data_IF_204290125453
#
_entry.id   IF_204290125453
#
_cell.length_a   1.000
_cell.length_b   1.000
_cell.length_c   1.000
_cell.angle_alpha   90.00
_cell.angle_beta   90.00
_cell.angle_gamma   90.00
#
_symmetry.space_group_name_H-M   'P 1'
#
loop_
_entity.id
_entity.type
_entity.pdbx_description
1 polymer ?
#
# COMPACT_ATOMS: atom_id res chain seq x y z
N UNK A 1 -5.98 -39.71 -39.31
CA UNK A 1 -5.12 -38.90 -39.23
C UNK A 1 -4.96 -37.78 -39.90
N UNK A 2 -5.51 -36.39 -39.85
CA UNK A 2 -6.51 -35.31 -40.80
C UNK A 2 -4.65 -34.36 -40.38
N UNK A 3 -4.12 -34.37 -41.50
CA UNK A 3 -2.86 -33.26 -41.58
C UNK A 3 -3.05 -32.08 -41.94
N UNK A 4 -3.79 -31.40 -40.99
CA UNK A 4 -4.25 -29.75 -40.74
C UNK A 4 -2.82 -29.12 -41.68
N UNK A 5 -3.14 -28.78 -42.84
CA UNK A 5 -2.42 -27.94 -43.65
C UNK A 5 -2.36 -26.65 -42.90
N UNK A 6 -1.57 -26.39 -42.27
CA UNK A 6 -1.07 -25.00 -41.50
C UNK A 6 -0.71 -23.81 -42.74
N UNK A 7 -1.28 -23.31 -43.81
CA UNK A 7 -1.37 -21.98 -44.46
C UNK A 7 -1.29 -20.83 -43.90
N UNK A 8 0.34 -20.61 -44.20
CA UNK A 8 0.89 -18.93 -43.33
C UNK A 8 -0.28 -17.99 -44.29
N UNK A 9 -1.19 -17.75 -43.71
CA UNK A 9 -2.02 -16.51 -44.09
C UNK A 9 -1.62 -15.44 -43.55
N UNK A 10 -1.99 -14.35 -43.99
CA UNK A 10 -1.10 -13.06 -43.01
C UNK A 10 -2.11 -12.84 -42.20
N UNK A 11 -1.99 -11.62 -41.42
CA UNK A 11 -2.69 -11.03 -40.19
C UNK A 11 -4.72 -10.73 -40.55
N UNK A 12 -4.27 -10.09 -41.70
CA UNK A 12 -5.47 -9.34 -42.20
C UNK A 12 -6.39 -10.96 -43.24
N UNK A 13 -5.88 -12.43 -43.99
CA UNK A 13 -6.70 -13.21 -44.10
C UNK A 13 -7.18 -13.78 -43.00
N UNK A 14 -6.05 -14.03 -42.05
CA UNK A 14 -6.94 -14.96 -40.71
C UNK A 14 -7.79 -14.19 -40.15
N UNK A 15 -8.28 -12.61 -40.44
CA UNK A 15 -9.01 -12.17 -39.55
C UNK A 15 -10.45 -12.42 -40.39
N UNK A 16 -9.98 -12.20 -41.49
CA UNK A 16 -10.70 -12.21 -42.68
C UNK A 16 -11.65 -14.21 -42.59
N UNK A 17 -10.79 -15.25 -42.55
CA UNK A 17 -10.92 -16.27 -42.61
C UNK A 17 -12.05 -16.74 -40.87
N UNK A 18 -11.52 -16.27 -40.24
CA UNK A 18 -12.71 -16.17 -38.95
C UNK A 18 -13.76 -15.24 -39.02
N UNK A 19 -14.17 -14.54 -39.80
CA UNK A 19 -15.21 -14.03 -40.15
C UNK A 19 -16.15 -15.02 -41.48
N UNK A 20 -15.45 -15.74 -41.60
CA UNK A 20 -16.31 -17.03 -42.78
C UNK A 20 -16.14 -17.97 -41.83
N UNK A 21 -16.09 -18.25 -40.42
CA UNK A 21 -16.94 -19.44 -39.88
C UNK A 21 -17.83 -19.11 -39.09
N UNK A 22 -18.23 -20.21 -38.97
CA UNK A 22 -19.66 -20.70 -38.43
C UNK A 22 -19.47 -20.45 -36.53
N UNK A 23 -19.95 -19.56 -35.77
CA UNK A 23 -19.75 -19.66 -34.67
C UNK A 23 -20.41 -20.92 -33.78
N UNK A 24 -21.43 -21.86 -35.13
CA UNK A 24 -22.45 -23.04 -34.42
C UNK A 24 -21.21 -24.11 -34.46
N UNK A 25 -20.69 -24.70 -35.87
CA UNK A 25 -20.15 -25.93 -35.91
C UNK A 25 -18.29 -25.55 -35.72
N UNK A 26 -17.91 -23.97 -36.02
CA UNK A 26 -16.63 -24.13 -36.03
C UNK A 26 -15.73 -23.98 -37.38
N UNK A 27 -16.62 -24.14 -37.93
CA UNK A 27 -16.04 -24.72 -39.28
C UNK A 27 -16.60 -23.57 -40.53
N UNK A 28 -16.11 -23.77 -41.76
CA UNK A 28 -16.44 -22.59 -43.02
C UNK A 28 -18.09 -22.95 -42.85
N UNK A 29 -18.49 -21.39 -43.20
CA UNK A 29 -20.26 -20.94 -43.60
C UNK A 29 -20.69 -21.97 -44.41
N UNK A 30 -21.68 -22.56 -44.05
CA UNK A 30 -22.22 -23.91 -45.38
C UNK A 30 -23.27 -22.86 -45.51
N UNK A 31 -24.05 -22.54 -47.06
CA UNK A 31 -25.35 -22.23 -46.75
C UNK A 31 -25.78 -20.91 -45.75
N UNK A 32 -25.02 -20.12 -45.75
CA UNK A 32 -25.38 -19.35 -44.53
C UNK A 32 -26.73 -18.66 -44.37
N UNK A 33 -27.43 -18.60 -43.42
CA UNK A 33 -28.88 -17.91 -42.99
C UNK A 33 -28.34 -16.38 -42.01
N UNK A 34 -28.97 -15.03 -42.28
CA UNK A 34 -29.23 -14.16 -41.72
C UNK A 34 -30.33 -14.15 -40.69
N UNK A 35 -30.18 -14.05 -39.26
CA UNK A 35 -31.00 -13.32 -38.55
C UNK A 35 -31.17 -12.16 -38.78
N UNK A 36 -32.69 -11.62 -38.01
CA UNK A 36 -33.05 -10.19 -37.91
C UNK A 36 -32.18 -9.22 -36.76
N UNK A 37 -31.00 -9.76 -36.00
CA UNK A 37 -30.08 -9.47 -35.25
C UNK A 37 -29.16 -9.49 -36.27
N UNK A 38 -28.64 -9.66 -37.58
CA UNK A 38 -27.49 -9.64 -38.88
C UNK A 38 -26.45 -10.43 -37.98
N UNK A 39 -26.97 -11.74 -37.75
CA UNK A 39 -25.72 -12.74 -37.67
C UNK A 39 -26.32 -13.70 -38.16
N UNK A 40 -25.00 -14.05 -38.71
CA UNK A 40 -25.05 -15.18 -39.99
C UNK A 40 -24.17 -17.18 -39.15
N UNK A 41 -25.15 -17.90 -39.75
CA UNK A 41 -25.17 -19.01 -39.35
C UNK A 41 -25.52 -20.10 -40.45
N UNK A 42 -24.85 -21.51 -40.52
CA UNK A 42 -25.09 -22.46 -41.65
C UNK A 42 -26.56 -22.76 -41.59
N UNK A 43 -27.28 -23.08 -42.62
CA UNK A 43 -29.00 -23.03 -42.30
C UNK A 43 -29.27 -24.51 -41.60
N UNK A 44 -28.18 -25.38 -41.66
CA UNK A 44 -28.25 -26.83 -41.12
C UNK A 44 -28.04 -26.87 -39.74
N UNK A 45 -26.90 -25.56 -39.51
CA UNK A 45 -26.73 -25.14 -37.75
C UNK A 45 -27.34 -24.32 -37.40
N UNK A 46 -28.91 -23.74 -37.89
CA UNK A 46 -30.20 -23.02 -37.28
C UNK A 46 -30.84 -24.08 -37.46
N UNK A 47 -31.19 -25.26 -37.86
CA UNK A 47 -31.94 -26.16 -38.04
C UNK A 47 -31.92 -26.99 -36.60
N UNK A 48 -30.70 -27.30 -36.33
CA UNK A 48 -29.66 -28.17 -35.35
C UNK A 48 -30.33 -27.12 -33.94
N UNK A 49 -30.44 -26.03 -33.72
CA UNK A 49 -31.37 -24.92 -32.37
C UNK A 49 -32.22 -25.61 -31.85
N UNK A 50 -31.99 -25.14 -30.15
CA UNK A 50 -33.46 -25.20 -29.65
C UNK A 50 -34.28 -24.14 -29.84
N UNK A 51 -35.51 -25.12 -29.69
CA UNK A 51 -36.61 -24.07 -30.25
C UNK A 51 -37.35 -23.88 -29.26
N UNK A 52 -38.39 -22.44 -28.62
CA UNK A 52 -38.61 -22.00 -27.66
C UNK A 52 -40.37 -22.03 -28.28
N UNK A 53 -41.20 -23.01 -27.87
CA UNK A 53 -42.87 -22.61 -28.35
C UNK A 53 -43.76 -21.88 -27.39
N UNK A 54 -44.41 -20.71 -27.85
CA UNK A 54 -45.01 -19.66 -27.64
C UNK A 54 -46.18 -19.50 -28.05
N UNK A 55 -47.39 -19.69 -27.75
CA UNK A 55 -48.65 -20.07 -28.22
C UNK A 55 -48.96 -20.19 -29.70
N UNK A 56 -48.28 -21.10 -30.05
CA UNK A 56 -48.37 -22.43 -31.57
C UNK A 56 -47.03 -21.85 -32.00
N UNK A 57 -46.04 -20.59 -31.61
CA UNK A 57 -45.27 -19.83 -32.95
C UNK A 57 -44.10 -20.42 -32.31
N UNK A 58 -42.88 -20.91 -32.60
CA UNK A 58 -41.65 -21.07 -32.72
C UNK A 58 -40.66 -20.23 -32.50
N UNK A 59 -39.39 -19.96 -31.88
CA UNK A 59 -38.56 -19.26 -31.33
C UNK A 59 -37.32 -19.83 -30.99
N UNK A 60 -35.97 -19.16 -32.07
CA UNK A 60 -34.88 -19.77 -32.07
C UNK A 60 -33.82 -18.36 -31.21
N UNK A 61 -33.12 -18.63 -30.72
CA UNK A 61 -32.30 -17.61 -29.86
C UNK A 61 -30.83 -17.99 -30.52
N UNK A 62 -30.06 -16.35 -30.84
CA UNK A 62 -29.53 -15.82 -31.84
C UNK A 62 -27.80 -17.05 -30.54
N UNK A 63 -26.52 -17.50 -31.05
CA UNK A 63 -26.09 -17.64 -30.11
C UNK A 63 -24.87 -16.73 -29.98
N UNK A 64 -24.92 -15.97 -30.92
CA UNK A 64 -23.84 -14.81 -30.79
C UNK A 64 -24.26 -13.47 -29.72
N UNK A 65 -25.54 -13.33 -30.25
CA UNK A 65 -26.32 -12.32 -29.25
C UNK A 65 -27.59 -11.98 -28.46
N UNK A 66 -27.64 -13.65 -28.41
CA UNK A 66 -29.14 -14.40 -27.57
C UNK A 66 -30.30 -13.14 -27.77
N UNK A 67 -30.62 -12.74 -29.23
CA UNK A 67 -32.01 -12.18 -30.13
C UNK A 67 -32.60 -13.37 -29.72
N UNK A 68 -33.65 -13.24 -29.75
CA UNK A 68 -35.29 -13.86 -29.89
C UNK A 68 -35.30 -13.67 -31.34
N UNK A 69 -35.70 -15.02 -32.35
CA UNK A 69 -36.23 -14.82 -33.33
C UNK A 69 -37.21 -15.62 -33.55
N UNK A 70 -38.30 -14.95 -34.41
CA UNK A 70 -39.46 -15.99 -34.69
C UNK A 70 -39.17 -17.01 -36.05
N UNK A 71 -39.48 -18.00 -35.56
CA UNK A 71 -39.05 -19.11 -36.97
C UNK A 71 -39.99 -18.79 -37.87
N UNK A 72 -39.28 -18.73 -39.28
CA UNK A 72 -40.74 -19.20 -40.15
C UNK A 72 -41.68 -19.97 -40.40
N UNK A 73 -42.55 -20.24 -41.03
CA UNK A 73 -43.55 -21.73 -41.44
C UNK A 73 -42.34 -22.53 -41.89
N UNK A 74 -42.07 -21.87 -43.16
CA UNK A 74 -40.75 -23.08 -43.76
C UNK A 74 -39.81 -23.07 -42.63
N UNK A 75 -39.20 -22.82 -42.13
CA UNK A 75 -38.06 -23.37 -41.13
C UNK A 75 -37.21 -22.19 -41.25
N UNK A 76 -35.75 -22.88 -40.96
CA UNK A 76 -34.78 -22.15 -40.62
C UNK A 76 -34.19 -21.67 -42.39
N UNK A 77 -34.54 -22.88 -42.89
CA UNK A 77 -34.31 -21.99 -44.35
C UNK A 77 -34.72 -21.16 -45.11
N UNK A 78 -35.84 -20.37 -44.42
CA UNK A 78 -36.40 -18.89 -45.12
C UNK A 78 -35.90 -18.31 -44.82
N UNK A 79 -34.84 -18.15 -44.06
CA UNK A 79 -34.13 -16.70 -43.79
C UNK A 79 -33.62 -15.94 -44.64
N UNK A 80 -33.24 -14.86 -44.83
CA UNK A 80 -32.00 -14.17 -45.75
C UNK A 80 -30.90 -15.25 -46.33
N UNK A 81 -30.77 -15.30 -47.39
CA UNK A 81 -28.88 -15.92 -47.31
C UNK A 81 -28.30 -14.74 -47.07
N UNK A 82 -26.81 -15.41 -46.43
CA UNK A 82 -25.86 -14.10 -45.71
C UNK A 82 -24.88 -13.73 -47.01
N UNK A 83 -25.90 -12.61 -47.87
CA UNK A 83 -24.81 -12.36 -49.19
C UNK A 83 -23.29 -11.88 -48.81
N UNK A 84 -23.65 -11.64 -47.54
CA UNK A 84 -22.20 -10.79 -46.85
C UNK A 84 -21.37 -11.77 -46.79
N UNK A 85 -21.60 -12.74 -46.37
CA UNK A 85 -20.28 -14.15 -46.07
C UNK A 85 -19.87 -14.68 -47.30
N UNK A 86 -21.27 -15.01 -48.69
CA UNK A 86 -21.05 -15.24 -49.81
C UNK A 86 -19.75 -14.41 -50.31
N UNK A 87 -20.00 -13.01 -50.59
CA UNK A 87 -19.08 -12.07 -50.96
C UNK A 87 -17.89 -12.05 -50.29
N UNK A 88 -17.48 -11.85 -48.98
CA UNK A 88 -16.30 -12.26 -48.12
C UNK A 88 -15.67 -13.59 -48.77
N UNK A 89 -16.12 -14.40 -48.94
CA UNK A 89 -15.85 -16.52 -49.41
C UNK A 89 -15.15 -16.01 -50.91
N UNK A 90 -16.02 -15.10 -52.07
CA UNK A 90 -15.32 -14.98 -53.13
C UNK A 90 -14.10 -13.75 -53.31
N UNK A 91 -14.22 -12.75 -52.01
CA UNK A 91 -13.18 -11.80 -52.49
C UNK A 91 -11.87 -12.69 -51.24
N UNK A 92 -11.96 -13.78 -50.38
CA UNK A 92 -10.96 -14.83 -50.25
C UNK A 92 -10.23 -15.82 -50.73
N UNK A 93 -11.21 -16.01 -51.77
CA UNK A 93 -10.67 -17.43 -52.78
C UNK A 93 -9.75 -15.81 -53.58
N UNK A 94 -10.30 -15.05 -53.54
CA UNK A 94 -9.71 -14.29 -55.00
C UNK A 94 -8.53 -13.87 -54.04
N UNK A 95 -8.12 -13.31 -53.37
CA UNK A 95 -6.81 -13.03 -52.09
C UNK A 95 -5.70 -13.96 -52.23
N UNK A 96 -6.48 -15.73 -52.15
CA UNK A 96 -5.89 -16.54 -52.13
C UNK A 96 -4.96 -16.90 -53.48
N UNK A 97 -5.84 -16.65 -53.94
CA UNK A 97 -5.86 -16.75 -55.74
C UNK A 97 -4.26 -15.76 -56.25
N UNK A 98 -4.66 -14.22 -55.60
CA UNK A 98 -3.70 -13.75 -55.99
C UNK A 98 -2.06 -13.80 -55.28
N UNK A 99 -2.41 -13.87 -53.90
CA UNK A 99 -1.58 -13.98 -52.87
C UNK A 99 -0.73 -15.62 -53.68
N UNK A 100 -1.00 -16.50 -54.12
CA UNK A 100 0.06 -17.52 -55.00
C UNK A 100 0.25 -17.48 -56.15
N UNK A 101 0.16 -15.96 -56.77
CA UNK A 101 0.24 -15.78 -57.97
C UNK A 101 1.49 -14.40 -58.22
N UNK A 102 2.67 -14.84 -59.43
CA UNK A 102 3.71 -14.07 -59.32
C UNK A 102 3.45 -12.41 -60.01
N UNK A 103 3.89 -11.61 -59.15
CA UNK A 103 3.78 -10.14 -59.59
C UNK A 103 3.87 -9.85 -60.79
N UNK A 104 4.90 -10.62 -61.59
CA UNK A 104 5.69 -10.00 -62.47
C UNK A 104 5.28 -10.88 -63.96
N UNK A 105 4.33 -11.78 -63.59
CA UNK A 105 3.70 -12.68 -64.86
C UNK A 105 2.89 -13.09 -64.82
N UNK A 106 1.95 -13.05 -63.46
CA UNK A 106 0.56 -13.09 -63.70
C UNK A 106 0.26 -14.44 -63.45
N UNK A 107 1.27 -15.34 -63.35
CA UNK A 107 1.28 -17.12 -63.55
C UNK A 107 1.00 -17.39 -61.94
N UNK A 108 0.95 -18.84 -61.59
CA UNK A 108 0.78 -19.34 -60.43
C UNK A 108 2.50 -19.52 -60.01
N UNK A 109 2.63 -19.38 -58.57
CA UNK A 109 3.92 -18.96 -58.04
C UNK A 109 4.02 -20.46 -57.28
N UNK A 110 4.38 -21.80 -58.08
CA UNK A 110 4.39 -22.81 -57.58
C UNK A 110 6.23 -23.15 -56.98
N UNK A 111 7.02 -22.27 -57.30
CA UNK A 111 8.66 -22.55 -56.73
C UNK A 111 9.09 -21.66 -56.00
N UNK A 112 9.96 -22.53 -55.25
CA UNK A 112 11.00 -21.75 -54.43
C UNK A 112 12.01 -21.52 -54.74
N UNK A 113 12.39 -19.82 -54.67
CA UNK A 113 13.89 -20.08 -55.10
C UNK A 113 14.93 -19.73 -53.44
N UNK A 114 15.67 -20.91 -53.48
CA UNK A 114 16.61 -20.83 -52.21
C UNK A 114 17.78 -20.20 -52.05
N UNK A 115 18.00 -19.44 -53.09
CA UNK A 115 19.22 -18.42 -53.59
C UNK A 115 18.57 -16.64 -53.29
N UNK A 116 17.35 -16.19 -53.44
CA UNK A 116 16.23 -15.15 -53.41
C UNK A 116 15.61 -15.52 -52.43
N UNK A 117 15.24 -16.31 -51.39
CA UNK A 117 13.95 -16.89 -50.58
C UNK A 117 13.10 -16.51 -50.95
N UNK A 118 12.42 -16.48 -51.83
CA UNK A 118 11.34 -16.00 -52.02
C UNK A 118 10.54 -17.10 -53.43
N UNK A 119 9.42 -17.08 -53.27
CA UNK A 119 8.59 -17.80 -54.03
C UNK A 119 8.20 -17.07 -55.66
N UNK A 120 8.38 -18.09 -56.66
CA UNK A 120 8.66 -17.57 -58.06
C UNK A 120 7.99 -18.50 -58.75
N UNK A 121 7.52 -17.83 -60.06
CA UNK A 121 6.79 -19.15 -61.45
C UNK A 121 7.81 -19.40 -62.51
N UNK A 122 7.02 -20.47 -63.09
CA UNK A 122 8.32 -21.03 -64.25
C UNK A 122 8.47 -20.29 -65.17
N UNK A 123 7.94 -18.59 -65.61
CA UNK A 123 9.02 -17.65 -66.43
C UNK A 123 9.97 -17.13 -65.69
N UNK A 124 10.12 -16.99 -64.35
CA UNK A 124 10.99 -16.41 -63.38
C UNK A 124 12.43 -17.47 -63.46
N UNK A 125 12.26 -18.52 -63.65
CA UNK A 125 13.64 -19.47 -64.12
C UNK A 125 13.77 -19.71 -65.34
N UNK A 126 13.57 -18.84 -66.30
CA UNK A 126 13.99 -18.48 -67.77
C UNK A 126 14.86 -16.92 -67.93
N UNK A 127 14.03 -16.36 -66.82
CA UNK A 127 14.06 -14.66 -66.71
C UNK A 127 15.17 -13.94 -65.90
N UNK A 128 14.95 -14.27 -64.43
CA UNK A 128 15.48 -13.22 -63.40
C UNK A 128 16.09 -14.54 -62.80
N UNK A 129 15.69 -15.70 -62.25
CA UNK A 129 16.23 -16.81 -62.07
C UNK A 129 17.15 -18.19 -62.35
N UNK A 130 17.81 -17.77 -63.44
CA UNK A 130 17.79 -19.06 -64.38
C UNK A 130 19.20 -19.71 -63.70
N UNK A 131 20.12 -19.42 -62.97
CA UNK A 131 21.38 -20.14 -62.31
C UNK A 131 21.13 -20.41 -60.90
N UNK A 132 19.81 -19.69 -60.39
CA UNK A 132 19.41 -19.57 -58.76
C UNK A 132 19.23 -21.31 -58.94
N UNK A 133 19.13 -21.70 -57.63
CA UNK A 133 18.46 -22.83 -56.75
C UNK A 133 17.22 -22.85 -56.52
N UNK A 134 16.45 -23.80 -56.98
CA UNK A 134 15.17 -23.59 -56.67
C UNK A 134 14.68 -24.98 -56.33
N UNK A 135 13.29 -24.90 -55.75
CA UNK A 135 12.12 -26.53 -55.97
C UNK A 135 11.11 -26.03 -56.20
N UNK A 136 9.87 -27.22 -55.52
CA UNK A 136 8.71 -26.88 -55.70
C UNK A 136 8.49 -26.60 -54.59
N UNK A 137 7.33 -25.74 -54.60
CA UNK A 137 7.10 -25.14 -53.05
C UNK A 137 6.57 -26.06 -51.74
N UNK A 138 5.61 -27.21 -52.00
CA UNK A 138 5.32 -28.48 -51.73
C UNK A 138 6.24 -29.60 -51.08
N UNK A 139 7.81 -29.04 -52.21
CA UNK A 139 9.01 -29.95 -51.81
C UNK A 139 9.52 -29.16 -50.59
N UNK A 140 9.98 -27.96 -50.61
CA UNK A 140 10.73 -27.28 -49.99
C UNK A 140 10.03 -26.53 -48.46
N UNK A 141 8.43 -26.35 -48.61
CA UNK A 141 7.30 -26.02 -47.61
C UNK A 141 7.96 -26.44 -46.54
N UNK A 142 7.95 -28.03 -46.60
CA UNK A 142 8.52 -28.82 -44.91
C UNK A 142 9.85 -28.41 -44.33
N UNK A 143 10.68 -28.96 -45.04
CA UNK A 143 12.18 -28.12 -44.31
C UNK A 143 12.20 -26.65 -44.45
N UNK A 144 11.62 -25.23 -44.33
CA UNK A 144 11.43 -24.33 -44.39
C UNK A 144 10.61 -23.71 -42.82
N UNK A 145 9.22 -24.69 -43.07
CA UNK A 145 8.71 -24.85 -41.80
C UNK A 145 9.33 -25.18 -40.60
N UNK A 146 9.81 -26.40 -40.48
CA UNK A 146 10.85 -26.90 -39.53
C UNK A 146 11.82 -25.97 -39.07
N UNK A 147 12.39 -24.82 -39.72
CA UNK A 147 13.47 -23.97 -39.49
C UNK A 147 13.14 -22.62 -38.81
N UNK A 148 11.64 -22.12 -39.89
CA UNK A 148 10.92 -21.43 -38.55
C UNK A 148 10.33 -21.86 -37.17
N UNK A 149 10.32 -23.24 -37.10
CA UNK A 149 9.77 -23.79 -35.60
C UNK A 149 10.75 -23.71 -35.26
N UNK A 150 12.12 -24.54 -35.70
CA UNK A 150 13.33 -24.39 -34.48
C UNK A 150 13.62 -22.64 -34.19
N UNK A 151 13.59 -21.86 -34.95
CA UNK A 151 14.08 -20.56 -34.77
C UNK A 151 12.76 -19.85 -33.82
N UNK A 152 11.39 -20.45 -33.77
CA UNK A 152 10.36 -19.93 -32.49
C UNK A 152 10.08 -20.61 -31.30
N UNK A 153 11.44 -21.82 -31.58
CA UNK A 153 11.49 -22.20 -29.75
C UNK A 153 12.22 -21.38 -28.78
N UNK A 154 13.22 -20.78 -29.21
CA UNK A 154 14.47 -19.67 -28.56
C UNK A 154 13.20 -17.87 -27.91
N UNK A 155 12.34 -17.92 -28.91
CA UNK A 155 11.71 -17.14 -28.35
C UNK A 155 9.94 -17.69 -27.55
N UNK A 156 9.93 -18.68 -27.79
CA UNK A 156 8.33 -19.21 -26.32
C UNK A 156 9.32 -19.20 -25.42
N UNK A 157 10.71 -19.60 -25.51
CA UNK A 157 11.30 -20.09 -24.01
C UNK A 157 11.19 -18.39 -23.25
N UNK A 158 11.97 -17.36 -24.36
CA UNK A 158 12.06 -15.89 -23.53
C UNK A 158 10.81 -15.86 -23.16
N UNK A 159 9.82 -15.16 -23.87
CA UNK A 159 8.34 -15.16 -23.30
C UNK A 159 8.11 -15.77 -22.09
N UNK A 160 8.14 -16.83 -22.33
CA UNK A 160 8.26 -17.91 -20.61
C UNK A 160 9.31 -17.31 -19.56
N UNK A 161 10.04 -16.98 -19.93
CA UNK A 161 11.23 -16.71 -19.14
C UNK A 161 10.89 -15.26 -18.71
N UNK A 162 10.76 -14.11 -19.73
CA UNK A 162 9.98 -12.81 -18.88
C UNK A 162 8.80 -12.93 -18.17
N UNK A 163 7.82 -13.86 -18.27
CA UNK A 163 6.56 -13.86 -18.09
C UNK A 163 7.11 -14.00 -16.61
N UNK A 164 7.46 -15.43 -16.30
CA UNK A 164 8.17 -15.70 -15.00
C UNK A 164 8.80 -14.38 -13.80
N UNK A 165 9.87 -13.50 -14.61
CA UNK A 165 10.16 -12.41 -14.04
C UNK A 165 9.31 -10.98 -13.99
N UNK A 166 8.50 -10.84 -15.03
CA UNK A 166 7.54 -10.13 -14.85
C UNK A 166 6.83 -10.79 -13.00
N UNK A 167 6.13 -11.87 -12.99
CA UNK A 167 5.84 -11.65 -12.01
C UNK A 167 6.24 -12.01 -10.72
N UNK A 168 7.72 -12.27 -10.72
CA UNK A 168 8.16 -11.92 -9.30
C UNK A 168 8.51 -10.57 -9.28
N UNK A 169 9.05 -9.92 -10.05
CA UNK A 169 8.94 -8.23 -9.86
C UNK A 169 7.48 -7.51 -9.32
N UNK A 170 6.34 -8.38 -9.88
CA UNK A 170 4.90 -7.57 -9.14
C UNK A 170 4.97 -8.17 -7.74
N UNK A 171 5.39 -9.50 -7.42
CA UNK A 171 5.73 -10.20 -5.85
C UNK A 171 6.22 -9.03 -5.05
N UNK A 172 7.49 -8.98 -5.64
CA UNK A 172 8.75 -7.47 -4.75
C UNK A 172 7.76 -6.45 -5.01
N UNK A 173 7.26 -5.71 -5.81
CA UNK A 173 6.41 -4.48 -5.77
C UNK A 173 5.57 -4.71 -4.58
N UNK A 174 4.64 -5.60 -4.36
CA UNK A 174 3.63 -5.76 -3.48
C UNK A 174 4.53 -5.94 -2.10
N UNK A 175 5.31 -6.31 -1.68
CA UNK A 175 6.11 -6.64 -0.54
C UNK A 175 6.56 -5.56 -0.20
N UNK A 176 7.02 -4.64 -1.37
CA UNK A 176 8.29 -3.45 -0.35
C UNK A 176 6.79 -2.02 -0.38
N UNK A 177 5.54 -2.17 -1.10
CA UNK A 177 4.62 -1.68 -0.99
C UNK A 177 3.70 -2.08 0.58
N UNK A 178 3.62 -3.47 1.10
CA UNK A 178 3.27 -4.25 2.22
C UNK A 178 4.14 -3.38 3.53
N UNK A 179 5.33 -3.55 3.02
CA UNK A 179 6.39 -3.17 4.15
C UNK A 179 6.53 -1.34 4.54
N UNK A 180 6.26 -0.92 3.60
CA UNK A 180 6.38 0.51 3.50
C UNK A 180 4.88 1.29 4.02
N UNK A 181 3.61 0.41 3.82
CA UNK A 181 2.34 0.85 4.72
C UNK A 181 2.38 0.64 6.31
N UNK A 182 3.17 -1.09 6.39
CA UNK A 182 3.62 -1.40 7.94
C UNK A 182 4.51 0.08 8.36
N UNK A 183 5.86 0.23 7.63
CA UNK A 183 6.52 1.24 8.22
C UNK A 183 6.02 2.78 8.91
N UNK A 184 4.63 3.09 7.93
CA UNK A 184 4.36 4.41 8.53
C UNK A 184 3.64 3.94 9.43
N UNK A 185 2.61 2.88 9.70
CA UNK A 185 1.91 2.41 10.84
C UNK A 185 2.39 2.31 11.96
N UNK A 186 3.74 2.06 12.22
CA UNK A 186 4.97 1.62 13.17
C UNK A 186 5.49 3.33 13.77
N UNK A 187 5.43 4.35 12.65
CA UNK A 187 5.57 5.34 12.90
C UNK A 187 4.83 6.44 13.77
N UNK A 188 3.14 6.19 13.11
CA UNK A 188 2.02 6.56 13.54
C UNK A 188 1.98 5.93 15.13
N UNK A 189 2.40 4.60 15.37
CA UNK A 189 1.87 3.77 16.74
C UNK A 189 3.28 4.44 17.81
N UNK A 190 4.33 4.76 17.24
CA UNK A 190 5.46 5.22 17.55
C UNK A 190 4.92 6.81 18.68
N UNK A 191 4.48 7.62 18.11
CA UNK A 191 4.39 9.13 17.98
C UNK A 191 2.97 9.27 18.91
N UNK A 192 2.27 7.96 18.76
CA UNK A 192 1.04 7.95 19.74
C UNK A 192 1.19 7.78 21.07
N UNK A 193 2.49 6.79 20.88
CA UNK A 193 2.84 6.23 22.32
C UNK A 193 3.45 7.30 23.56
N UNK A 194 4.70 7.92 22.33
CA UNK A 194 5.11 9.26 23.03
C UNK A 194 4.22 10.43 23.84
N UNK A 195 3.71 10.30 22.47
CA UNK A 195 2.14 11.60 22.85
C UNK A 195 1.40 10.81 24.47
N UNK A 196 1.14 9.89 24.17
CA UNK A 196 0.55 9.10 25.40
C UNK A 196 1.32 9.42 26.76
N UNK A 197 2.44 9.04 27.32
CA UNK A 197 3.60 9.17 28.00
C UNK A 197 3.73 10.72 28.18
N UNK A 198 3.52 11.60 27.50
CA UNK A 198 3.92 13.26 27.31
C UNK A 198 2.07 14.13 28.49
N UNK A 199 1.37 13.11 27.85
CA UNK A 199 -0.01 13.41 28.30
C UNK A 199 -0.50 12.34 29.87
N UNK A 200 0.68 11.27 30.34
CA UNK A 200 0.76 10.78 31.47
C UNK A 200 1.36 11.61 32.40
N UNK A 201 2.09 12.22 31.58
CA UNK A 201 3.60 13.22 32.43
C UNK A 201 2.10 14.13 33.15
N UNK A 202 1.93 15.05 32.30
CA UNK A 202 1.25 16.36 32.43
C UNK A 202 0.16 15.73 33.67
N UNK A 203 -0.81 14.82 33.63
CA UNK A 203 -1.91 14.25 34.24
C UNK A 203 -0.75 14.78 35.90
N UNK A 204 -0.02 13.52 35.80
CA UNK A 204 0.80 13.46 37.19
C UNK A 204 1.07 14.74 37.28
N UNK A 205 1.80 15.59 36.79
CA UNK A 205 2.74 17.18 37.39
C UNK A 205 1.20 17.95 38.20
N UNK A 206 -0.04 17.79 37.17
CA UNK A 206 -0.95 18.82 37.51
C UNK A 206 -1.75 18.07 38.68
N UNK A 207 -2.26 17.07 39.08
CA UNK A 207 -2.04 16.04 40.40
C UNK A 207 -1.41 16.34 41.73
N UNK A 208 -0.02 16.36 41.07
CA UNK A 208 0.78 16.86 42.37
C UNK A 208 0.92 18.43 42.98
N UNK A 209 0.71 19.35 41.73
CA UNK A 209 0.54 20.86 41.80
C UNK A 209 -0.97 20.85 42.58
N UNK A 210 -1.70 20.43 42.51
CA UNK A 210 -3.46 20.18 43.00
C UNK A 210 -2.94 19.56 44.66
N UNK A 211 -2.20 18.81 44.77
CA UNK A 211 -2.65 18.37 46.41
C UNK A 211 -1.82 18.93 47.29
N UNK A 212 -0.78 19.60 46.43
CA UNK A 212 -0.17 20.38 47.16
C UNK A 212 -0.42 22.05 47.67
N UNK A 213 -0.97 22.52 47.00
CA UNK A 213 -1.95 23.54 46.85
C UNK A 213 -3.13 23.46 47.69
N UNK A 214 -3.56 21.93 47.62
CA UNK A 214 -5.22 21.80 48.56
C UNK A 214 -4.51 21.67 49.97
N UNK A 215 -3.32 20.68 50.21
CA UNK A 215 -2.32 20.35 51.71
C UNK A 215 -2.27 21.78 52.33
N UNK A 216 -1.51 23.00 51.43
CA UNK A 216 -1.10 24.22 52.09
C UNK A 216 -2.75 25.14 52.37
N UNK A 217 -3.79 25.05 51.45
CA UNK A 217 -5.04 25.84 51.97
C UNK A 217 -5.61 24.77 52.86
N UNK A 218 -5.62 23.96 53.08
CA UNK A 218 -6.38 22.97 54.17
C UNK A 218 -5.67 24.10 56.05
N UNK A 219 -4.14 24.19 56.05
CA UNK A 219 -3.53 24.39 57.04
C UNK A 219 -3.99 25.39 57.05
N UNK A 220 -3.95 26.33 55.99
CA UNK A 220 -4.34 28.12 56.28
C UNK A 220 -5.81 28.11 56.63
N UNK A 221 -6.91 27.13 56.40
CA UNK A 221 -8.22 27.02 56.66
C UNK A 221 -8.47 26.61 57.84
N UNK A 222 -7.76 25.91 58.31
CA UNK A 222 -7.50 25.45 59.57
C UNK A 222 -7.26 26.64 60.68
N UNK A 223 -5.87 27.21 60.79
CA UNK A 223 -5.85 28.44 61.33
C UNK A 223 -6.42 29.43 61.47
N UNK A 224 -7.30 29.95 60.27
CA UNK A 224 -8.26 30.93 60.22
C UNK A 224 -9.88 30.68 61.03
N UNK A 225 -10.02 29.24 61.13
CA UNK A 225 -11.07 28.68 61.66
C UNK A 225 -10.63 29.04 63.18
N UNK A 226 -9.30 28.49 63.67
CA UNK A 226 -8.84 28.80 65.04
C UNK A 226 -8.79 30.48 65.43
N UNK A 227 -8.11 31.17 64.44
CA UNK A 227 -8.39 32.91 65.11
C UNK A 227 -9.56 33.33 64.77
N UNK A 228 -10.39 32.90 64.28
CA UNK A 228 -11.82 33.52 64.37
C UNK A 228 -12.57 32.64 65.62
N UNK A 229 -12.23 31.44 65.96
CA UNK A 229 -12.64 31.09 67.18
C UNK A 229 -12.56 32.28 68.45
N UNK A 230 -11.03 32.26 68.18
CA UNK A 230 -10.15 33.27 69.37
C UNK A 230 -10.81 34.79 69.22
N UNK A 231 -11.10 35.03 68.37
CA UNK A 231 -11.71 36.72 68.45
C UNK A 231 -13.10 36.51 68.29
N UNK A 232 -13.49 35.83 68.66
CA UNK A 232 -15.04 35.85 68.51
C UNK A 232 -15.52 35.78 70.01
N UNK A 233 -14.33 34.73 70.82
CA UNK A 233 -14.52 34.66 71.94
C UNK A 233 -13.70 35.98 73.15
N UNK A 234 -12.67 36.58 72.57
CA UNK A 234 -12.38 38.32 72.64
C UNK A 234 -13.68 38.96 72.56
N UNK A 235 -14.31 39.28 71.03
CA UNK A 235 -15.28 40.19 71.25
C UNK A 235 -16.77 40.08 72.03
N UNK A 236 -16.59 38.84 72.33
CA UNK A 236 -17.67 38.58 73.30
C UNK A 236 -17.67 38.57 74.90
N UNK A 237 -16.68 38.36 75.46
CA UNK A 237 -15.99 39.22 76.93
C UNK A 237 -15.73 40.51 76.44
N UNK A 238 -14.87 41.42 75.50
CA UNK A 238 -15.05 42.95 75.09
C UNK A 238 -16.84 43.41 75.70
N UNK A 239 -17.65 42.80 74.64
CA UNK A 239 -19.22 42.90 74.31
C UNK A 239 -19.73 42.77 76.10
N UNK A 240 -19.65 41.78 76.33
CA UNK A 240 -20.10 41.75 78.11
C UNK A 240 -19.57 43.07 79.01
N UNK A 241 -18.16 43.44 78.86
CA UNK A 241 -17.54 43.68 80.12
C UNK A 241 -17.80 45.62 79.84
N UNK A 242 -18.11 45.91 78.42
CA UNK A 242 -18.39 47.67 77.93
C UNK A 242 -19.97 47.68 78.25
N UNK A 243 -20.51 46.56 77.59
CA UNK A 243 -22.29 46.99 78.44
C UNK A 243 -22.83 46.43 79.76
N UNK A 244 -21.64 46.08 80.85
CA UNK A 244 -21.98 46.08 82.04
C UNK A 244 -21.60 47.21 82.57
N UNK A 245 -20.22 48.14 81.79
CA UNK A 245 -19.56 49.51 82.38
C UNK A 245 -20.82 50.71 81.46
N UNK A 246 -21.17 50.06 80.91
CA UNK A 246 -22.29 51.12 80.50
C UNK A 246 -23.71 51.58 80.94
N UNK A 247 -24.14 50.49 81.02
CA UNK A 247 -25.38 50.31 81.72
C UNK A 247 -25.99 50.17 82.88
N UNK A 248 -25.01 48.94 83.81
CA UNK A 248 -24.62 48.90 85.18
C UNK A 248 -24.93 50.33 85.87
N UNK A 249 -25.05 49.88 87.47
CA UNK A 249 -25.18 50.76 87.98
C UNK A 249 -23.36 50.66 88.72
N UNK A 250 -23.43 51.28 89.67
CA UNK A 250 -21.38 51.40 90.09
C UNK A 250 -21.93 50.05 90.98
N UNK A 251 -22.80 49.55 92.08
CA UNK A 251 -22.75 48.85 93.13
C UNK A 251 -22.63 47.30 92.11
N UNK A 252 -23.53 47.54 90.91
CA UNK A 252 -23.55 46.14 90.32
C UNK A 252 -21.81 45.96 89.60
N UNK A 253 -21.27 46.70 88.90
CA UNK A 253 -19.77 46.60 88.11
C UNK A 253 -18.96 46.21 89.39
N UNK A 254 -18.81 47.13 90.72
CA UNK A 254 -18.20 46.51 91.52
C UNK A 254 -17.95 45.35 91.95
N UNK A 255 -19.50 44.93 92.31
CA UNK A 255 -20.09 43.32 93.08
C UNK A 255 -19.11 42.50 91.73
N UNK A 256 -19.28 42.64 90.70
CA UNK A 256 -18.99 41.60 89.65
C UNK A 256 -17.52 41.56 88.55
N UNK A 257 -16.53 42.84 89.15
CA UNK A 257 -15.27 43.33 89.02
C UNK A 257 -14.77 42.45 89.15
N UNK A 258 -14.32 41.41 89.57
CA UNK A 258 -13.67 40.16 90.12
C UNK A 258 -13.75 39.15 89.32
N UNK A 259 -14.96 38.90 89.02
CA UNK A 259 -14.76 37.92 87.78
C UNK A 259 -14.78 38.15 86.85
N UNK A 260 -15.22 39.34 86.03
CA UNK A 260 -15.08 40.27 84.95
C UNK A 260 -13.24 40.13 84.73
N UNK A 261 -12.81 40.92 85.49
CA UNK A 261 -11.06 40.77 85.96
C UNK A 261 -10.33 39.29 85.32
N UNK A 262 -10.83 38.65 86.20
CA UNK A 262 -10.27 37.05 86.17
C UNK A 262 -10.77 36.56 84.41
N UNK A 263 -12.11 36.55 84.07
CA UNK A 263 -12.17 36.14 82.96
C UNK A 263 -11.53 36.73 81.96
N UNK A 264 -11.24 38.47 81.86
CA UNK A 264 -10.84 38.82 80.82
C UNK A 264 -9.13 38.48 81.03
N UNK A 265 -8.59 38.09 82.09
CA UNK A 265 -7.27 37.33 82.27
C UNK A 265 -6.79 35.77 81.56
N UNK A 266 -7.90 35.15 81.83
CA UNK A 266 -8.15 33.76 81.81
C UNK A 266 -8.28 33.50 80.18
N UNK A 267 -9.16 34.44 79.77
CA UNK A 267 -9.00 34.43 77.80
C UNK A 267 -7.83 35.04 76.87
N UNK A 268 -7.55 36.13 78.11
CA UNK A 268 -6.04 36.75 77.21
C UNK A 268 -4.86 35.61 77.51
N UNK A 269 -4.51 34.99 78.42
CA UNK A 269 -3.72 33.79 78.64
C UNK A 269 -3.90 33.01 77.81
N UNK A 270 -4.87 32.03 77.54
CA UNK A 270 -5.23 31.23 76.86
C UNK A 270 -5.21 31.14 74.87
N UNK A 271 -4.66 32.89 74.97
CA UNK A 271 -4.44 32.67 73.11
C UNK A 271 -3.03 33.30 73.12
N UNK A 272 -2.68 31.92 72.24
CA UNK A 272 -1.36 32.98 71.85
C UNK A 272 -1.34 33.26 70.38
N UNK A 273 -0.77 34.61 70.19
CA UNK A 273 -0.96 35.13 69.24
C UNK A 273 -0.21 34.97 67.90
N UNK A 274 1.25 34.83 68.53
CA UNK A 274 2.49 34.00 67.86
C UNK A 274 1.65 32.56 66.97
N UNK A 275 1.28 31.39 67.48
CA UNK A 275 1.03 30.19 66.95
C UNK A 275 0.00 30.62 66.30
N UNK A 276 -0.75 31.78 65.85
CA UNK A 276 -1.82 31.90 64.91
C UNK A 276 -0.97 32.85 63.49
N UNK A 277 0.21 32.84 63.93
CA UNK A 277 0.84 33.22 62.52
C UNK A 277 0.81 32.57 61.30
N UNK A 278 0.95 32.72 59.98
CA UNK A 278 0.66 31.73 59.09
C UNK A 278 1.92 31.20 58.73
N UNK A 279 1.80 29.78 58.88
CA UNK A 279 2.67 28.79 58.55
C UNK A 279 2.88 28.41 57.60
N UNK A 280 2.06 28.99 56.42
CA UNK A 280 2.45 28.04 55.07
C UNK A 280 2.47 29.24 54.17
N UNK A 281 3.86 29.10 52.92
CA UNK A 281 4.10 30.19 51.80
C UNK A 281 3.77 29.46 50.59
N UNK A 282 4.06 30.23 49.86
CA UNK A 282 4.08 30.39 48.00
C UNK A 282 5.30 29.68 47.50
N UNK A 283 6.17 28.90 48.32
CA UNK A 283 7.11 28.50 47.39
C UNK A 283 7.46 27.56 47.01
N UNK A 284 6.52 26.74 46.22
CA UNK A 284 6.24 25.86 45.47
C UNK A 284 6.70 26.09 44.18
N UNK A 285 7.56 25.30 43.37
CA UNK A 285 8.00 25.46 41.95
C UNK A 285 8.16 24.30 40.82
N UNK A 286 7.84 24.57 39.69
CA UNK A 286 7.74 23.14 38.86
C UNK A 286 9.51 23.26 38.11
N UNK A 287 9.56 22.23 38.93
CA UNK A 287 11.49 21.59 38.29
C UNK A 287 11.07 20.61 37.09
N UNK A 288 12.08 21.29 36.07
CA UNK A 288 12.37 20.87 34.65
C UNK A 288 13.37 20.14 33.91
N UNK A 289 12.98 19.18 33.65
CA UNK A 289 14.79 18.33 32.79
C UNK A 289 13.69 17.62 31.49
N UNK A 290 14.52 18.59 30.94
CA UNK A 290 13.70 17.94 29.06
C UNK A 290 15.24 17.54 28.22
N UNK A 291 16.10 16.92 28.81
CA UNK A 291 17.30 16.38 28.13
C UNK A 291 17.08 15.44 26.55
N UNK A 292 15.99 14.64 27.35
CA UNK A 292 15.25 13.12 26.18
C UNK A 292 15.13 13.12 25.18
N UNK A 293 14.62 14.78 23.98
CA UNK A 293 13.24 14.50 23.39
C UNK A 293 14.10 14.66 22.08
N UNK A 294 15.22 15.02 21.56
CA UNK A 294 16.25 14.91 20.59
C UNK A 294 16.47 13.77 19.46
N UNK A 295 16.09 12.82 19.72
CA UNK A 295 16.80 11.69 18.81
C UNK A 295 15.27 10.58 19.00
N UNK A 296 14.01 10.60 18.04
CA UNK A 296 13.11 10.28 17.75
C UNK A 296 13.08 8.99 17.56
N UNK A 297 13.61 8.13 16.25
CA UNK A 297 13.84 7.51 15.38
C UNK A 297 15.03 7.62 14.19
N UNK A 298 15.46 6.85 13.70
CA UNK A 298 15.78 6.84 12.30
C UNK A 298 15.57 6.32 11.22
N UNK A 299 15.70 6.00 10.37
CA UNK A 299 15.05 5.11 8.75
C UNK A 299 16.32 4.80 8.37
N UNK A 300 16.69 3.59 8.81
CA UNK A 300 17.43 2.98 8.20
C UNK A 300 17.48 1.95 6.99
N UNK A 301 18.40 1.87 5.60
CA UNK A 301 18.18 0.58 4.60
C UNK A 301 19.48 -0.09 5.06
N UNK A 302 19.35 -1.34 5.09
CA UNK A 302 20.05 -2.52 5.14
C UNK A 302 20.59 -2.63 3.77
N UNK A 303 21.68 -2.04 2.70
CA UNK A 303 22.35 -2.71 1.89
C UNK A 303 23.48 -3.20 1.98
N UNK A 304 24.03 -3.98 1.59
CA UNK A 304 25.03 -4.87 2.06
C UNK A 304 26.50 -4.77 1.75
N UNK A 305 26.43 -3.83 0.37
CA UNK A 305 27.37 -2.83 -0.60
C UNK A 305 27.94 -1.59 0.94
N UNK A 306 27.45 -1.13 1.40
CA UNK A 306 27.65 0.43 1.84
C UNK A 306 28.54 -0.19 3.10
N UNK A 307 28.21 -1.41 3.63
CA UNK A 307 29.23 -1.38 5.26
C UNK A 307 30.88 -1.49 4.34
N UNK A 308 30.69 -2.35 3.30
CA UNK A 308 32.34 -2.58 2.40
C UNK A 308 32.91 -1.52 2.01
N UNK A 309 32.40 -0.65 2.21
CA UNK A 309 32.96 0.99 1.27
C UNK A 309 33.64 1.62 2.82
N UNK A 310 33.44 1.81 4.04
CA UNK A 310 33.16 2.54 5.06
C UNK A 310 34.64 2.55 4.98
N UNK A 311 35.42 3.76 5.66
CA UNK A 311 36.70 4.14 5.89
C UNK A 311 36.76 4.33 7.63
N UNK A 312 37.53 3.99 8.53
CA UNK A 312 38.06 4.77 9.71
C UNK A 312 38.64 5.59 9.67
N UNK A 313 38.11 6.35 10.36
CA UNK A 313 38.95 8.27 10.09
C UNK A 313 39.57 8.55 11.03
N UNK A 314 39.45 7.85 12.26
CA UNK A 314 39.83 8.28 13.73
C UNK A 314 39.83 7.12 14.89
N UNK A 315 40.78 6.76 15.78
CA UNK A 315 40.64 6.46 16.68
C UNK A 315 40.77 7.33 17.78
N UNK A 316 40.18 7.41 18.59
CA UNK A 316 40.42 8.60 19.79
C UNK A 316 41.20 8.01 21.14
N UNK A 317 40.79 8.80 21.93
CA UNK A 317 41.62 8.64 23.16
C UNK A 317 41.51 7.41 23.75
N UNK A 318 42.17 6.33 24.07
CA UNK A 318 42.02 5.21 25.14
C UNK A 318 41.86 5.36 26.72
N UNK A 319 40.52 5.29 27.10
CA UNK A 319 40.87 5.24 29.01
C UNK A 319 40.76 4.18 29.16
N UNK A 320 41.59 3.28 30.08
CA UNK A 320 41.62 2.62 30.82
C UNK A 320 41.52 2.60 32.32
N UNK A 321 39.93 1.84 32.51
CA UNK A 321 39.32 2.04 33.82
C UNK A 321 39.51 1.16 34.73
N UNK A 322 40.91 0.88 35.46
CA UNK A 322 41.43 -0.28 36.40
C UNK A 322 40.87 -0.84 37.07
N UNK A 323 39.84 -0.07 37.44
CA UNK A 323 39.19 -0.89 38.73
C UNK A 323 38.18 -1.74 37.79
N UNK A 324 37.44 -1.54 36.75
CA UNK A 324 37.02 -2.48 36.20
C UNK A 324 37.03 -3.32 34.58
N UNK A 325 38.64 -3.39 35.14
CA UNK A 325 39.46 -4.24 33.85
C UNK A 325 38.63 -3.38 32.29
N UNK A 326 38.08 -2.48 31.98
CA UNK A 326 37.79 -2.22 30.87
C UNK A 326 38.79 -1.02 30.11
N UNK A 327 38.35 -0.73 29.04
CA UNK A 327 39.40 0.28 28.01
C UNK A 327 37.97 0.46 27.23
N UNK A 328 37.69 2.10 27.35
CA UNK A 328 36.87 2.52 26.38
C UNK A 328 37.74 3.72 25.67
N UNK A 329 37.01 3.41 24.07
CA UNK A 329 38.21 4.61 23.05
C UNK A 329 36.39 5.09 22.27
N UNK A 330 36.66 6.06 21.81
CA UNK A 330 35.89 6.48 20.75
C UNK A 330 36.73 6.03 19.40
N UNK A 331 35.09 5.74 18.20
CA UNK A 331 35.93 5.63 16.88
C UNK A 331 34.90 6.29 15.89
N UNK A 332 35.78 6.87 14.88
CA UNK A 332 35.29 7.62 14.28
C UNK A 332 35.51 6.97 12.60
N UNK A 333 33.72 6.87 12.29
CA UNK A 333 33.76 6.50 10.64
C UNK A 333 33.23 7.46 9.82
N UNK A 334 33.48 6.97 8.25
CA UNK A 334 32.83 7.86 7.33
C UNK A 334 32.49 6.98 6.57
N UNK A 335 31.36 7.50 5.81
CA UNK A 335 30.60 6.89 4.27
C UNK A 335 31.02 7.51 3.46
N UNK A 336 31.40 6.91 2.35
CA UNK A 336 31.70 7.67 0.91
C UNK A 336 31.25 8.48 0.12
N UNK A 337 29.63 8.43 0.37
CA UNK A 337 28.88 9.10 0.54
C UNK A 337 28.45 10.20 1.50
N UNK A 338 28.95 10.40 2.58
CA UNK A 338 28.74 11.46 3.50
C UNK A 338 27.01 10.77 4.48
N UNK A 339 26.47 9.60 4.05
CA UNK A 339 25.39 9.21 4.77
C UNK A 339 25.67 8.86 6.09
N UNK A 340 24.17 8.69 6.96
CA UNK A 340 24.11 8.13 8.26
C UNK A 340 24.31 6.98 7.93
N UNK A 341 25.64 6.33 8.56
CA UNK A 341 26.02 4.65 8.82
C UNK A 341 25.94 4.28 10.53
N UNK A 342 24.97 3.13 10.07
CA UNK A 342 24.48 2.13 11.30
C UNK A 342 25.51 1.19 11.40
N UNK A 343 26.58 0.75 12.28
CA UNK A 343 27.39 -0.01 12.01
C UNK A 343 27.00 -0.59 12.99
N UNK A 344 26.39 -2.70 12.87
CA UNK A 344 26.04 -2.75 14.11
C UNK A 344 27.50 -3.57 14.96
N UNK A 345 27.34 -3.22 16.43
CA UNK A 345 28.44 -3.70 17.31
C UNK A 345 29.21 -4.88 17.04
N UNK A 346 28.22 -6.12 16.81
CA UNK A 346 28.42 -7.25 16.32
C UNK A 346 29.53 -7.04 14.93
N UNK A 347 29.65 -6.18 14.33
CA UNK A 347 30.09 -6.21 12.51
C UNK A 347 31.51 -5.73 13.16
N UNK A 348 32.17 -4.85 14.62
CA UNK A 348 33.27 -4.38 14.80
C UNK A 348 34.11 -5.38 16.02
N UNK A 349 35.12 -5.52 15.11
CA UNK A 349 35.99 -6.37 16.01
C UNK A 349 37.53 -5.86 16.12
N UNK A 350 37.51 -5.78 17.59
CA UNK A 350 38.72 -5.21 18.15
C UNK A 350 39.50 -6.29 18.69
N UNK A 351 41.22 -5.76 18.23
CA UNK A 351 41.62 -6.76 18.59
C UNK A 351 43.14 -6.03 19.50
N UNK A 352 43.23 -6.56 20.19
CA UNK A 352 44.89 -5.84 21.43
C UNK A 352 46.02 -7.08 20.51
N UNK A 353 46.50 -6.35 19.92
CA UNK A 353 47.79 -6.91 19.68
C UNK A 353 49.24 -6.27 20.61
N UNK A 354 50.06 -7.28 21.05
CA UNK A 354 51.44 -6.73 21.63
C UNK A 354 52.07 -5.89 20.81
N UNK A 355 52.44 -5.25 21.49
CA UNK A 355 53.52 -4.50 20.65
C UNK A 355 55.06 -4.90 21.39
N UNK A 356 55.47 -5.44 20.32
CA UNK A 356 57.02 -6.42 20.62
C UNK A 356 57.84 -5.40 20.64
#
# INVERSE_FOLDING_TARGET
MATKTSSFSSPGLLKLEEQLTCPVCLDHSTNPKTLPCLHSFCEHCLEGLPLDKKNKTYYLSCPTCRHCTELPEEGAGAFPVAFHVNNLKEIYSTIKKIAATCSDHGKLSELYCETCDSVICRDCTVRTHKDHEYDLVSASYTKHCQELEGSLNPVKEKIEGLKKVLSALTEKEGEIRERGEGVLEEIHEMVEEMMNALRQSERKLTEQAKRVTDAKLKVLSEQMKSAEMSLSLLEDVEDYVEQSLKTGSPQQVLRSKKQMMERMSEVTAGINAEELHPKEKADFVLSKDMKLLHHIGDIVTYSSTALQQCKIKKVGCFECLPKEKKVSFSLSMEAPDSSVLCVPLSSLRCSLLPVV
#
